data_IF_412427303404
#
_entry.id   IF_412427303404
#
_cell.length_a   1.000
_cell.length_b   1.000
_cell.length_c   1.000
_cell.angle_alpha   90.00
_cell.angle_beta   90.00
_cell.angle_gamma   90.00
#
_symmetry.space_group_name_H-M   'P 1'
#
loop_
_entity.id
_entity.type
_entity.pdbx_description
1 polymer ?
#
# COMPACT_ATOMS: atom_id res chain seq x y z
N UNK A 1 -44.71 -6.16 40.16
CA UNK A 1 -42.98 -6.06 40.06
C UNK A 1 -42.90 -5.40 38.71
N UNK A 2 -41.46 -4.35 38.77
CA UNK A 2 -41.58 -3.94 37.19
C UNK A 2 -40.94 -5.56 36.03
N UNK A 3 -40.88 -5.04 35.13
CA UNK A 3 -40.42 -6.28 34.44
C UNK A 3 -39.88 -5.55 33.40
N UNK A 4 -37.95 -5.80 32.84
CA UNK A 4 -37.92 -5.50 32.23
C UNK A 4 -37.98 -5.47 30.61
N UNK A 5 -38.40 -4.32 29.93
CA UNK A 5 -38.70 -4.60 28.51
C UNK A 5 -37.59 -4.93 27.25
N UNK A 6 -37.42 -5.52 26.15
CA UNK A 6 -36.47 -5.08 25.46
C UNK A 6 -36.14 -3.94 24.87
N UNK A 7 -34.79 -3.81 24.76
CA UNK A 7 -34.33 -2.23 23.88
C UNK A 7 -34.86 -2.31 22.28
N UNK A 8 -35.17 -0.58 21.95
CA UNK A 8 -36.32 -0.66 20.82
C UNK A 8 -35.00 -0.18 19.88
N UNK A 9 -34.85 -0.25 18.74
CA UNK A 9 -33.82 0.34 17.93
C UNK A 9 -34.67 0.31 16.21
N UNK A 10 -35.12 1.16 15.84
CA UNK A 10 -35.46 1.36 14.59
C UNK A 10 -34.55 2.93 13.72
N UNK A 11 -34.42 2.27 12.50
CA UNK A 11 -33.70 3.51 11.70
C UNK A 11 -33.82 3.25 9.88
N UNK A 12 -33.88 4.07 9.03
CA UNK A 12 -33.55 4.04 7.62
C UNK A 12 -32.20 3.38 7.12
N UNK A 13 -32.19 2.06 6.95
CA UNK A 13 -31.59 1.79 5.87
C UNK A 13 -30.81 2.39 4.79
N UNK A 14 -29.76 2.46 4.32
CA UNK A 14 -29.21 2.79 3.04
C UNK A 14 -28.67 1.39 1.99
N UNK A 15 -28.56 1.92 1.18
CA UNK A 15 -27.76 0.55 0.21
C UNK A 15 -26.57 1.62 -0.52
N UNK A 16 -25.64 2.28 0.12
CA UNK A 16 -24.57 2.65 -0.48
C UNK A 16 -23.99 2.16 -1.77
N UNK A 17 -23.45 2.41 -2.52
CA UNK A 17 -22.19 2.49 -3.22
C UNK A 17 -20.85 2.82 -2.81
N UNK A 18 -20.24 1.94 -1.93
CA UNK A 18 -18.64 2.14 -1.96
C UNK A 18 -17.53 2.35 -3.22
N UNK A 19 -17.30 3.52 -3.92
CA UNK A 19 -16.15 3.42 -4.65
C UNK A 19 -15.13 3.70 -4.14
N UNK A 20 -13.73 2.55 -4.92
CA UNK A 20 -12.46 2.78 -3.84
C UNK A 20 -11.90 4.25 -4.07
N UNK A 21 -11.52 4.45 -3.28
CA UNK A 21 -11.03 6.37 -3.13
C UNK A 21 -11.82 7.21 -2.44
N UNK A 22 -13.15 6.80 -2.45
CA UNK A 22 -13.94 7.54 -1.86
C UNK A 22 -14.26 7.52 -0.07
N UNK A 23 -14.91 8.45 0.07
CA UNK A 23 -15.33 8.75 1.52
C UNK A 23 -15.81 7.28 2.12
N UNK A 24 -15.71 6.99 3.23
CA UNK A 24 -16.48 6.08 3.99
C UNK A 24 -17.97 6.06 3.67
N UNK A 25 -19.09 5.15 3.79
CA UNK A 25 -20.24 5.30 3.25
C UNK A 25 -21.10 5.15 4.42
N UNK A 26 -22.39 5.96 4.68
CA UNK A 26 -23.26 6.22 5.23
C UNK A 26 -24.46 5.07 5.34
N UNK A 27 -24.19 4.17 6.48
CA UNK A 27 -25.31 2.71 6.15
C UNK A 27 -26.50 2.98 6.98
N UNK A 28 -26.86 4.06 7.61
CA UNK A 28 -27.99 4.18 8.81
C UNK A 28 -28.23 5.91 8.88
N UNK A 29 -29.76 6.23 8.85
CA UNK A 29 -30.10 7.68 9.31
C UNK A 29 -31.59 7.43 9.88
N UNK A 30 -32.46 8.30 10.30
CA UNK A 30 -33.08 8.74 11.16
C UNK A 30 -32.98 7.36 12.12
N UNK A 31 -32.28 6.96 13.10
CA UNK A 31 -32.52 6.13 14.02
C UNK A 31 -33.35 6.62 15.40
N UNK A 32 -33.76 6.10 15.38
CA UNK A 32 -34.52 6.11 17.11
C UNK A 32 -34.36 4.80 17.73
N UNK A 33 -34.34 5.47 19.09
CA UNK A 33 -33.72 4.22 20.30
C UNK A 33 -34.67 4.38 21.69
N UNK A 34 -35.05 3.19 22.20
CA UNK A 34 -35.66 3.32 23.06
C UNK A 34 -35.02 2.12 24.15
N UNK A 35 -36.09 2.08 25.43
CA UNK A 35 -35.44 0.70 26.42
C UNK A 35 -36.61 -0.36 26.77
N UNK A 36 -37.43 0.58 25.37
CA UNK A 36 -38.72 -0.59 25.70
C UNK A 36 -40.17 -0.57 26.74
N UNK A 37 -39.41 0.70 27.85
CA UNK A 37 -40.45 0.96 28.43
C UNK A 37 -41.85 1.09 27.99
N UNK A 38 -42.57 0.09 29.08
CA UNK A 38 -44.44 0.42 28.45
C UNK A 38 -45.12 0.72 29.46
N UNK A 39 -44.23 0.57 31.22
CA UNK A 39 -45.05 0.80 32.21
C UNK A 39 -44.41 1.60 32.79
N UNK A 40 -43.27 2.84 32.70
CA UNK A 40 -42.58 3.53 32.95
C UNK A 40 -41.44 3.04 34.32
N UNK A 41 -40.91 2.01 34.22
CA UNK A 41 -39.92 1.18 35.49
C UNK A 41 -38.76 1.20 34.98
N UNK A 42 -38.63 1.99 33.81
CA UNK A 42 -37.28 1.86 33.09
C UNK A 42 -36.33 2.33 33.02
N UNK A 43 -36.83 4.20 33.60
CA UNK A 43 -36.45 5.27 33.06
C UNK A 43 -34.83 5.28 33.42
N UNK A 44 -34.43 4.37 34.09
CA UNK A 44 -32.97 4.65 34.31
C UNK A 44 -31.89 3.48 33.58
N UNK A 45 -32.29 2.74 33.12
CA UNK A 45 -31.84 1.50 31.62
C UNK A 45 -30.79 2.30 30.86
N UNK A 46 -29.74 1.37 30.46
CA UNK A 46 -28.79 2.19 29.69
C UNK A 46 -28.60 0.61 28.56
N UNK A 47 -28.32 1.64 27.40
CA UNK A 47 -27.96 0.31 26.65
C UNK A 47 -26.37 0.34 27.08
N UNK A 48 -26.06 -1.36 27.03
CA UNK A 48 -24.68 -1.95 27.07
C UNK A 48 -24.02 -2.62 26.28
N UNK A 49 -24.79 -2.80 25.07
CA UNK A 49 -24.04 -3.81 23.82
C UNK A 49 -25.00 -3.41 22.56
N UNK A 50 -24.16 -4.12 21.52
CA UNK A 50 -25.16 -4.20 20.00
C UNK A 50 -23.80 -5.06 19.67
N UNK A 51 -24.62 -5.91 18.97
CA UNK A 51 -24.26 -6.71 17.92
C UNK A 51 -24.33 -6.80 16.15
N UNK A 52 -23.34 -6.60 15.27
CA UNK A 52 -23.71 -6.46 14.02
C UNK A 52 -22.64 -7.33 13.48
N UNK A 53 -23.39 -7.95 12.43
CA UNK A 53 -22.97 -8.60 11.27
C UNK A 53 -22.16 -8.44 10.17
N UNK A 54 -21.10 -8.40 9.56
CA UNK A 54 -20.57 -7.81 7.98
C UNK A 54 -21.02 -9.12 7.84
N UNK A 55 -21.68 -9.47 6.16
CA UNK A 55 -21.49 -10.28 5.32
C UNK A 55 -20.30 -10.00 4.00
N UNK A 56 -19.76 -11.29 2.94
CA UNK A 56 -18.76 -10.97 2.13
C UNK A 56 -17.63 -9.67 2.31
N UNK A 57 -16.80 -10.27 3.57
CA UNK A 57 -16.07 -9.49 3.52
C UNK A 57 -15.06 -10.26 2.83
N UNK A 58 -14.29 -10.20 2.17
CA UNK A 58 -13.73 -10.24 1.09
C UNK A 58 -12.23 -9.51 1.26
N UNK A 59 -12.01 -8.38 1.46
CA UNK A 59 -10.62 -7.95 1.20
C UNK A 59 -9.97 -7.68 2.81
N UNK A 60 -9.84 -8.53 3.66
CA UNK A 60 -9.26 -9.03 4.78
C UNK A 60 -8.21 -7.84 5.17
N UNK A 61 -8.65 -7.08 6.24
CA UNK A 61 -7.39 -5.95 6.33
C UNK A 61 -7.47 -4.14 5.88
N UNK A 62 -8.87 -4.53 4.66
CA UNK A 62 -9.13 -3.21 4.13
C UNK A 62 -10.55 -3.01 4.52
N UNK A 63 -10.80 -3.34 5.05
CA UNK A 63 -12.83 -3.06 5.10
C UNK A 63 -12.88 -3.11 6.44
N UNK A 64 -13.57 -1.97 6.90
CA UNK A 64 -13.62 -1.27 8.09
C UNK A 64 -15.35 -0.82 8.44
N UNK A 65 -15.73 -1.07 9.62
CA UNK A 65 -16.89 -0.29 9.87
C UNK A 65 -16.95 1.01 10.89
N UNK A 66 -16.60 1.98 10.27
CA UNK A 66 -16.39 3.29 11.00
C UNK A 66 -17.31 3.50 12.36
N UNK A 67 -17.02 3.71 13.45
CA UNK A 67 -18.13 3.57 14.53
C UNK A 67 -17.79 5.04 15.94
N UNK A 68 -17.80 5.80 16.07
CA UNK A 68 -17.44 6.60 17.02
C UNK A 68 -16.12 7.09 16.50
N UNK A 69 -15.62 7.23 15.25
CA UNK A 69 -14.12 7.93 14.79
C UNK A 69 -13.00 6.57 15.39
N UNK A 70 -13.53 5.71 15.38
CA UNK A 70 -12.92 4.12 15.50
C UNK A 70 -12.90 3.67 13.99
N UNK A 71 -11.72 2.99 13.87
CA UNK A 71 -12.04 1.90 12.79
C UNK A 71 -11.93 0.58 12.84
N UNK A 72 -13.30 0.00 13.45
CA UNK A 72 -13.14 -1.14 13.57
C UNK A 72 -13.00 -1.97 12.50
N UNK A 73 -11.37 -2.81 12.13
CA UNK A 73 -11.21 -3.37 11.00
C UNK A 73 -11.80 -4.79 11.09
N UNK A 74 -12.73 -5.04 9.62
CA UNK A 74 -13.12 -6.34 10.16
C UNK A 74 -12.69 -7.97 9.51
N UNK A 75 -11.22 -7.95 10.70
CA UNK A 75 -10.59 -8.99 10.62
C UNK A 75 -10.60 -9.32 11.65
N UNK A 76 -10.10 -10.66 11.86
CA UNK A 76 -10.77 -11.67 13.33
C UNK A 76 -9.26 -11.63 14.32
N UNK A 77 -10.11 -11.87 15.14
CA UNK A 77 -9.05 -11.10 16.92
C UNK A 77 -9.35 -9.61 17.11
N UNK A 78 -9.22 -8.64 16.29
CA UNK A 78 -9.15 -7.56 16.38
C UNK A 78 -10.14 -6.83 17.64
N UNK A 79 -9.61 -5.72 18.55
CA UNK A 79 -10.23 -5.02 19.13
C UNK A 79 -9.96 -3.46 19.22
N UNK A 80 -11.07 -2.60 19.22
CA UNK A 80 -10.31 -1.16 18.79
C UNK A 80 -11.15 -0.28 20.17
N UNK A 81 -10.61 0.71 20.83
CA UNK A 81 -11.61 1.49 21.91
C UNK A 81 -11.34 3.23 21.44
N UNK A 82 -12.60 3.73 21.54
CA UNK A 82 -13.05 4.99 21.59
C UNK A 82 -13.42 5.82 22.67
N UNK A 83 -13.55 6.80 22.49
CA UNK A 83 -13.84 7.72 23.46
C UNK A 83 -15.35 8.62 23.05
N UNK A 84 -16.43 8.08 23.71
CA UNK A 84 -17.93 8.36 23.59
C UNK A 84 -18.45 8.88 24.39
N UNK A 85 -18.24 8.46 25.51
CA UNK A 85 -18.78 9.33 27.31
C UNK A 85 -17.94 9.54 28.08
N UNK A 86 -16.59 9.32 27.71
CA UNK A 86 -15.60 8.86 28.78
C UNK A 86 -13.87 8.48 27.73
N UNK A 87 -12.70 8.00 28.63
CA UNK A 87 -11.73 7.35 28.14
C UNK A 87 -11.90 6.19 27.82
N UNK A 88 -11.55 5.41 26.06
CA UNK A 88 -11.40 4.48 26.23
C UNK A 88 -12.81 3.49 26.21
N UNK A 89 -14.39 4.32 26.41
CA UNK A 89 -15.22 3.43 26.93
C UNK A 89 -16.38 3.14 26.14
N UNK A 90 -15.85 3.16 24.68
CA UNK A 90 -16.60 2.22 24.12
C UNK A 90 -16.06 1.47 23.22
N UNK A 91 -15.63 0.40 23.46
CA UNK A 91 -15.20 -1.18 22.97
C UNK A 91 -15.73 -1.73 21.77
N UNK A 92 -15.45 -2.25 20.29
CA UNK A 92 -15.28 -2.55 19.19
C UNK A 92 -14.59 -4.16 18.91
N UNK A 93 -15.17 -4.99 18.98
CA UNK A 93 -14.51 -5.88 19.13
C UNK A 93 -14.80 -7.13 17.98
N UNK A 94 -13.93 -8.01 16.72
CA UNK A 94 -14.38 -8.09 16.17
C UNK A 94 -13.80 -9.60 15.20
N UNK A 95 -14.95 -10.25 15.34
CA UNK A 95 -14.69 -12.54 15.26
C UNK A 95 -14.73 -12.30 13.40
N UNK A 96 -14.19 -13.02 12.99
CA UNK A 96 -14.23 -13.13 11.99
C UNK A 96 -14.84 -15.20 11.67
N UNK A 97 -15.95 -15.36 11.07
CA UNK A 97 -15.73 -16.80 10.14
C UNK A 97 -16.47 -16.96 8.91
N UNK A 98 -15.41 -17.34 8.19
CA UNK A 98 -15.35 -17.06 6.79
C UNK A 98 -15.58 -16.15 6.13
N UNK A 99 -16.28 -15.42 5.27
CA UNK A 99 -16.55 -14.48 5.16
C UNK A 99 -17.57 -13.39 5.71
N UNK A 100 -17.42 -13.96 7.40
CA UNK A 100 -18.62 -12.97 7.95
C UNK A 100 -18.23 -12.44 8.92
N UNK A 101 -17.85 -11.17 9.42
CA UNK A 101 -17.07 -10.25 10.20
C UNK A 101 -18.70 -10.41 11.67
N UNK A 102 -18.20 -10.72 12.35
CA UNK A 102 -19.55 -10.19 13.48
C UNK A 102 -18.73 -9.04 14.65
N UNK A 103 -19.09 -8.24 14.65
CA UNK A 103 -18.88 -6.87 15.26
C UNK A 103 -19.77 -6.46 16.73
N UNK A 104 -18.84 -6.71 18.07
CA UNK A 104 -19.39 -6.44 19.10
C UNK A 104 -19.17 -5.46 19.53
N UNK A 105 -20.31 -4.56 20.19
CA UNK A 105 -19.80 -3.02 20.69
C UNK A 105 -20.03 -3.29 22.54
N UNK A 106 -19.45 -2.74 23.21
CA UNK A 106 -19.53 -3.06 24.43
C UNK A 106 -19.38 -1.43 24.94
N UNK A 107 -20.03 -0.97 26.23
CA UNK A 107 -20.19 0.22 26.74
C UNK A 107 -20.64 -0.09 28.31
N UNK A 108 -20.45 0.63 29.56
CA UNK A 108 -21.03 0.43 30.92
C UNK A 108 -22.35 0.75 30.96
N UNK A 109 -22.54 1.67 29.79
CA UNK A 109 -23.93 2.20 29.71
C UNK A 109 -24.37 3.51 28.69
N UNK A 110 -24.73 3.53 27.78
CA UNK A 110 -25.74 4.26 26.75
C UNK A 110 -26.38 4.87 27.26
N UNK A 111 -26.79 5.89 26.78
CA UNK A 111 -28.47 6.13 26.66
C UNK A 111 -29.20 6.52 25.55
N UNK A 112 -30.41 6.46 25.19
CA UNK A 112 -31.10 6.07 23.96
C UNK A 112 -30.48 7.30 22.86
N UNK A 113 -30.43 8.12 23.22
CA UNK A 113 -29.97 10.12 22.44
C UNK A 113 -28.58 9.16 22.05
N UNK A 114 -28.10 8.92 23.31
CA UNK A 114 -25.88 8.25 22.55
C UNK A 114 -26.05 7.29 21.41
N UNK A 115 -27.19 6.15 21.46
CA UNK A 115 -27.48 5.06 20.23
C UNK A 115 -27.79 5.67 18.90
N UNK A 116 -28.41 6.66 19.51
CA UNK A 116 -29.52 7.38 17.83
C UNK A 116 -28.28 8.25 17.51
N UNK A 117 -27.00 8.99 17.95
CA UNK A 117 -25.90 9.74 17.35
C UNK A 117 -24.86 8.46 16.83
N UNK A 118 -24.85 7.25 17.96
CA UNK A 118 -23.86 6.29 17.35
C UNK A 118 -24.43 5.52 16.23
N UNK A 119 -25.63 5.09 15.92
CA UNK A 119 -25.92 4.71 14.81
C UNK A 119 -26.20 5.56 13.56
N UNK A 120 -26.54 6.75 13.77
CA UNK A 120 -26.50 7.70 12.76
C UNK A 120 -25.03 8.00 11.69
N UNK A 121 -23.96 7.59 13.14
CA UNK A 121 -22.73 8.07 12.64
C UNK A 121 -22.12 6.76 11.53
N UNK A 122 -22.13 5.65 11.54
CA UNK A 122 -21.82 4.18 11.21
C UNK A 122 -21.64 4.45 9.88
N UNK A 123 -20.53 4.24 9.44
CA UNK A 123 -19.82 4.33 8.27
C UNK A 123 -19.45 2.74 7.56
N UNK A 124 -19.21 2.42 6.44
CA UNK A 124 -18.63 1.09 5.80
C UNK A 124 -17.36 2.25 4.84
N UNK A 125 -16.12 1.47 4.94
CA UNK A 125 -14.99 2.16 4.22
C UNK A 125 -14.24 0.60 3.73
N UNK A 126 -13.64 0.46 2.56
CA UNK A 126 -13.22 -0.18 1.56
C UNK A 126 -11.81 0.70 1.50
N UNK A 127 -10.92 0.22 1.71
CA UNK A 127 -9.29 0.88 1.34
C UNK A 127 -8.15 0.07 0.48
N UNK A 128 -9.06 -1.18 0.15
CA UNK A 128 -8.03 -2.16 -0.85
C UNK A 128 -8.06 -0.78 -2.15
N UNK A 129 -6.73 -1.14 -2.72
CA UNK A 129 -6.57 -0.78 -4.00
C UNK A 129 -7.41 -1.45 -5.45
N UNK A 130 -7.30 -2.78 -4.87
CA UNK A 130 -8.47 -3.52 -5.93
C UNK A 130 -9.53 -3.88 -5.09
N UNK A 131 -10.41 -3.35 -5.02
CA UNK A 131 -11.51 -4.10 -4.08
C UNK A 131 -12.62 -5.02 -4.54
N UNK A 132 -12.68 -6.16 -4.04
CA UNK A 132 -13.36 -7.33 -4.28
C UNK A 132 -14.89 -6.87 -4.70
N UNK A 133 -14.87 -7.03 -6.00
CA UNK A 133 -16.64 -6.50 -6.62
C UNK A 133 -17.85 -7.71 -6.59
N UNK A 134 -17.10 -8.67 -6.37
CA UNK A 134 -18.02 -9.72 -7.01
C UNK A 134 -19.62 -9.93 -6.21
N UNK A 135 -19.35 -9.53 -4.55
CA UNK A 135 -20.01 -9.43 -3.45
C UNK A 135 -20.56 -8.40 -2.98
N UNK A 136 -21.68 -8.04 -2.54
CA UNK A 136 -22.71 -6.75 -1.83
C UNK A 136 -22.44 -7.22 -0.48
N UNK A 137 -21.83 -6.43 0.68
CA UNK A 137 -21.67 -6.27 1.56
C UNK A 137 -22.86 -6.03 2.36
N UNK A 138 -23.13 -6.78 3.26
CA UNK A 138 -24.75 -6.71 3.75
C UNK A 138 -24.13 -6.55 5.48
N UNK A 139 -24.38 -5.44 6.17
CA UNK A 139 -24.38 -4.99 7.46
C UNK A 139 -25.86 -4.73 8.26
N UNK A 140 -25.13 -5.80 9.17
CA UNK A 140 -27.18 -5.87 10.25
C UNK A 140 -26.81 -5.82 11.58
N UNK A 141 -27.23 -4.96 12.08
CA UNK A 141 -27.21 -4.65 13.11
C UNK A 141 -28.80 -6.06 13.96
N UNK A 142 -27.87 -6.69 14.51
CA UNK A 142 -28.78 -8.30 14.88
C UNK A 142 -29.23 -8.19 16.40
N UNK A 143 -28.67 -7.69 17.29
CA UNK A 143 -28.88 -7.34 18.79
C UNK A 143 -28.47 -5.82 19.33
N UNK A 144 -29.19 -5.57 19.91
CA UNK A 144 -29.03 -4.27 21.01
C UNK A 144 -29.43 -5.03 22.56
N UNK A 145 -28.14 -4.84 23.36
CA UNK A 145 -28.18 -4.92 25.30
C UNK A 145 -28.46 -4.11 25.94
N UNK A 146 -29.74 -3.93 26.94
CA UNK A 146 -29.16 -2.73 28.18
C UNK A 146 -29.14 -3.59 29.39
N UNK A 147 -29.10 -2.79 30.44
CA UNK A 147 -28.47 -3.44 31.64
C UNK A 147 -29.91 -3.87 32.73
N UNK A 148 -30.83 -3.88 32.50
CA UNK A 148 -32.19 -3.58 33.20
C UNK A 148 -32.71 -4.69 33.83
N UNK A 149 -31.76 -6.12 32.93
CA UNK A 149 -31.70 -7.55 33.74
C UNK A 149 -33.28 -8.66 33.30
N UNK A 150 -33.03 -9.73 33.77
CA UNK A 150 -33.94 -11.03 33.56
C UNK A 150 -34.71 -11.57 34.51
N UNK A 151 -34.68 -10.24 35.33
CA UNK A 151 -35.56 -10.47 36.85
C UNK A 151 -37.06 -10.88 36.29
N UNK A 152 -38.03 -11.66 37.02
CA UNK A 152 -39.26 -11.27 37.23
C UNK A 152 -39.87 -12.01 35.32
N UNK A 153 -39.38 -12.44 34.48
CA UNK A 153 -39.50 -12.55 33.12
C UNK A 153 -38.74 -11.70 32.37
N UNK A 154 -38.27 -10.78 32.57
CA UNK A 154 -37.57 -9.59 32.07
C UNK A 154 -36.87 -10.01 30.65
N UNK A 155 -36.71 -9.58 30.13
CA UNK A 155 -35.54 -9.64 28.50
C UNK A 155 -34.98 -8.29 28.09
N UNK A 156 -33.32 -8.39 28.25
CA UNK A 156 -32.38 -7.11 27.92
C UNK A 156 -31.90 -7.23 26.84
N UNK A 157 -32.89 -8.26 25.78
CA UNK A 157 -31.99 -8.59 24.37
C UNK A 157 -32.45 -8.52 23.42
N UNK A 158 -33.14 -7.20 22.86
CA UNK A 158 -33.38 -7.10 21.70
C UNK A 158 -32.89 -8.36 19.91
N UNK A 159 -33.86 -8.42 19.56
CA UNK A 159 -33.60 -9.11 18.23
C UNK A 159 -33.89 -8.65 17.30
N UNK A 160 -33.02 -8.33 16.71
CA UNK A 160 -33.03 -7.12 15.52
C UNK A 160 -32.74 -8.07 14.35
N UNK A 161 -32.97 -7.04 13.03
CA UNK A 161 -32.82 -7.71 11.69
C UNK A 161 -32.55 -6.20 10.66
N UNK A 162 -31.77 -5.33 11.27
CA UNK A 162 -31.33 -4.02 10.26
C UNK A 162 -30.25 -3.94 9.56
N UNK A 163 -30.74 -4.07 8.07
CA UNK A 163 -29.49 -4.41 7.10
C UNK A 163 -29.81 -3.11 5.98
N UNK A 164 -28.41 -2.89 6.15
CA UNK A 164 -27.82 -1.85 4.97
C UNK A 164 -27.17 -2.81 3.68
N UNK A 165 -26.99 -2.91 2.65
CA UNK A 165 -26.71 -3.14 1.49
C UNK A 165 -25.34 -2.34 0.94
N UNK A 166 -24.16 -2.62 1.01
CA UNK A 166 -23.19 -1.89 0.29
C UNK A 166 -22.62 -2.43 -0.79
N UNK A 167 -22.67 -2.03 -2.08
CA UNK A 167 -22.25 -2.56 -3.15
C UNK A 167 -20.61 -1.69 -3.28
N UNK A 168 -19.73 -2.81 -3.81
CA UNK A 168 -18.39 -2.18 -3.47
C UNK A 168 -17.87 -2.01 -5.18
N UNK A 169 -17.29 -0.96 -5.70
CA UNK A 169 -16.70 -0.51 -7.15
C UNK A 169 -15.44 -0.48 -7.34
N UNK A 170 -14.93 -1.20 -7.71
CA UNK A 170 -13.64 -1.04 -8.28
C UNK A 170 -13.17 0.73 -9.04
N UNK A 171 -12.31 1.25 -8.96
CA UNK A 171 -12.06 2.21 -9.62
C UNK A 171 -11.81 1.84 -10.70
N UNK A 172 -11.38 2.73 -11.91
CA UNK A 172 -11.21 2.34 -13.34
C UNK A 172 -9.67 2.36 -13.56
N UNK A 173 -8.60 2.43 -13.24
CA UNK A 173 -7.39 1.78 -13.37
C UNK A 173 -6.42 2.58 -12.19
N UNK A 174 -5.56 2.17 -11.47
CA UNK A 174 -5.15 2.75 -10.61
C UNK A 174 -3.27 3.01 -11.83
N UNK A 175 -2.60 3.86 -10.68
CA UNK A 175 -1.30 3.86 -10.97
C UNK A 175 -0.54 2.69 -10.80
N UNK A 176 1.04 2.66 -11.74
CA UNK A 176 1.70 1.13 -11.45
C UNK A 176 2.67 2.02 -10.19
N UNK A 177 3.08 0.93 -9.00
CA UNK A 177 3.92 1.25 -8.30
C UNK A 177 4.91 0.52 -8.44
N UNK A 178 6.14 1.46 -8.26
CA UNK A 178 7.61 1.43 -8.60
C UNK A 178 8.23 1.17 -7.22
N UNK A 179 8.90 -0.43 -6.61
CA UNK A 179 9.46 -0.25 -5.67
C UNK A 179 11.10 0.21 -6.18
N UNK A 180 11.71 0.28 -5.44
CA UNK A 180 13.57 0.89 -5.80
C UNK A 180 14.42 1.21 -4.80
N UNK A 181 15.77 1.03 -4.88
CA UNK A 181 16.50 0.78 -3.73
C UNK A 181 17.63 1.29 -4.07
N UNK A 182 17.83 2.20 -3.08
CA UNK A 182 19.44 2.87 -3.10
C UNK A 182 20.96 1.89 -3.50
N UNK A 183 21.59 1.61 -4.23
CA UNK A 183 22.62 0.91 -4.61
C UNK A 183 23.95 1.70 -4.01
N UNK A 184 25.22 0.66 -4.02
CA UNK A 184 26.60 0.88 -3.80
C UNK A 184 27.23 0.33 -4.75
N UNK A 185 28.05 0.80 -5.86
CA UNK A 185 29.19 0.33 -6.63
C UNK A 185 30.30 0.73 -6.23
N UNK A 186 31.45 0.15 -6.82
CA UNK A 186 33.45 0.39 -7.33
C UNK A 186 32.69 0.74 -8.45
N UNK A 187 33.92 2.11 -8.56
CA UNK A 187 34.18 1.99 -10.25
C UNK A 187 34.77 1.05 -10.83
N UNK A 188 34.65 1.55 -12.55
CA UNK A 188 35.06 -0.06 -13.14
C UNK A 188 35.00 -1.52 -12.59
N UNK A 189 33.95 -1.68 -12.08
CA UNK A 189 32.96 -2.87 -11.34
C UNK A 189 31.76 -3.35 -11.99
N UNK A 190 31.65 -3.89 -12.76
CA UNK A 190 29.80 -4.01 -13.11
C UNK A 190 29.03 -4.69 -11.64
N UNK A 191 27.91 -3.92 -11.50
CA UNK A 191 27.30 -4.37 -10.41
C UNK A 191 25.75 -4.55 -10.75
N UNK A 192 25.25 -5.98 -10.25
CA UNK A 192 23.77 -6.61 -9.90
C UNK A 192 23.39 -5.43 -9.73
N UNK A 193 22.02 -4.48 -9.90
CA UNK A 193 21.23 -3.92 -9.10
C UNK A 193 20.33 -4.91 -8.23
N UNK A 194 19.75 -4.70 -8.11
CA UNK A 194 18.34 -5.25 -6.88
C UNK A 194 17.26 -4.25 -5.92
N UNK A 195 16.42 -5.07 -5.25
CA UNK A 195 15.21 -4.69 -4.88
C UNK A 195 14.64 -3.64 -6.06
N UNK A 196 14.37 -3.82 -7.16
CA UNK A 196 13.96 -3.06 -7.79
C UNK A 196 12.41 -3.94 -8.67
N UNK A 197 11.35 -3.45 -8.49
CA UNK A 197 10.04 -4.33 -9.03
C UNK A 197 9.15 -3.17 -9.19
N UNK A 198 8.05 -3.62 -9.97
CA UNK A 198 7.18 -2.82 -10.10
C UNK A 198 5.81 -4.04 -10.19
N UNK A 199 4.50 -2.98 -9.49
CA UNK A 199 3.33 -4.08 -9.14
C UNK A 199 2.23 -3.22 -9.40
N UNK A 200 1.24 -3.85 -9.93
CA UNK A 200 0.13 -2.39 -10.41
C UNK A 200 -1.14 -3.37 -9.77
N UNK A 201 -2.20 -2.83 -9.28
CA UNK A 201 -3.35 -3.34 -8.56
C UNK A 201 -4.31 -3.84 -9.50
N UNK A 202 -4.25 -3.54 -10.35
CA UNK A 202 -5.55 -3.56 -11.41
C UNK A 202 -4.97 -4.41 -12.77
N UNK A 203 -3.74 -4.33 -13.30
CA UNK A 203 -3.45 -4.11 -14.21
C UNK A 203 -2.05 -5.45 -14.32
N UNK A 204 -2.13 -6.52 -14.84
CA UNK A 204 -1.06 -7.99 -15.28
C UNK A 204 0.02 -7.18 -16.21
N UNK A 205 -0.17 -6.10 -17.37
CA UNK A 205 0.64 -5.52 -18.31
C UNK A 205 1.03 -4.45 -18.22
N UNK A 206 1.87 -3.56 -18.63
CA UNK A 206 1.90 -2.13 -18.91
C UNK A 206 2.68 -2.03 -19.98
N UNK A 207 2.13 -0.83 -20.20
CA UNK A 207 1.72 -0.01 -21.75
C UNK A 207 3.50 0.09 -21.86
N UNK A 208 4.67 0.26 -21.34
CA UNK A 208 5.85 0.77 -20.92
C UNK A 208 6.51 0.56 -19.99
N UNK A 209 7.54 0.36 -19.66
CA UNK A 209 8.84 0.90 -18.37
C UNK A 209 10.05 1.38 -19.05
N UNK A 210 10.06 2.75 -18.77
CA UNK A 210 11.61 3.13 -18.68
C UNK A 210 12.40 3.09 -18.14
N UNK A 211 13.65 2.81 -18.48
CA UNK A 211 14.63 2.66 -17.26
C UNK A 211 15.77 3.91 -17.82
N UNK A 212 16.12 4.47 -17.09
CA UNK A 212 17.08 5.65 -17.65
C UNK A 212 18.34 5.12 -16.49
N UNK A 213 19.75 5.93 -16.89
CA UNK A 213 20.43 6.28 -15.91
C UNK A 213 21.24 7.37 -16.03
N UNK A 214 21.70 8.32 -15.61
CA UNK A 214 22.34 10.15 -15.87
C UNK A 214 24.01 9.44 -16.39
N UNK A 215 24.64 8.49 -15.85
CA UNK A 215 25.77 8.19 -15.63
C UNK A 215 26.24 6.99 -15.19
N UNK A 216 27.26 6.14 -16.65
CA UNK A 216 27.98 4.71 -16.63
C UNK A 216 26.57 4.26 -18.07
N UNK A 217 26.62 3.14 -17.84
CA UNK A 217 25.81 2.29 -18.88
C UNK A 217 24.97 0.94 -17.95
N UNK A 218 24.35 0.29 -18.65
CA UNK A 218 23.52 -0.88 -18.04
C UNK A 218 23.31 -1.66 -19.08
N UNK A 219 23.30 -3.12 -18.60
CA UNK A 219 22.75 -3.88 -19.62
C UNK A 219 21.40 -4.90 -18.74
N UNK A 220 20.87 -5.34 -19.33
CA UNK A 220 19.37 -6.45 -19.05
C UNK A 220 19.90 -7.29 -20.02
N UNK A 221 19.02 -8.51 -19.35
CA UNK A 221 18.53 -9.51 -20.06
C UNK A 221 17.29 -10.09 -20.09
N UNK A 222 16.31 -10.15 -21.03
CA UNK A 222 15.24 -10.33 -21.17
C UNK A 222 14.81 -11.92 -22.16
N UNK A 223 13.92 -12.70 -21.76
CA UNK A 223 13.75 -13.97 -22.54
C UNK A 223 12.17 -13.45 -23.19
N UNK A 224 11.49 -12.79 -22.47
CA UNK A 224 9.42 -12.51 -21.96
C UNK A 224 9.47 -11.23 -22.23
N UNK A 225 10.05 -10.05 -21.97
CA UNK A 225 9.37 -8.66 -22.04
C UNK A 225 10.24 -7.93 -23.75
N UNK A 226 9.13 -7.34 -24.05
CA UNK A 226 9.95 -7.04 -25.31
C UNK A 226 10.33 -5.58 -25.35
N UNK A 227 11.67 -5.35 -25.83
CA UNK A 227 12.23 -4.13 -25.93
C UNK A 227 11.62 -2.78 -26.79
N UNK A 228 11.18 -1.59 -26.47
CA UNK A 228 11.14 -1.11 -27.33
C UNK A 228 11.88 -0.16 -28.10
N UNK A 229 11.77 0.10 -29.07
CA UNK A 229 13.10 1.35 -29.69
C UNK A 229 14.48 0.40 -30.26
N UNK A 230 15.55 0.86 -30.23
CA UNK A 230 16.61 0.57 -30.52
C UNK A 230 17.49 -0.54 -29.57
N UNK A 231 17.13 0.05 -28.44
CA UNK A 231 17.78 -1.28 -27.19
C UNK A 231 17.44 -2.70 -27.44
N UNK A 232 18.93 -3.18 -27.13
CA UNK A 232 19.15 -5.01 -27.68
C UNK A 232 19.48 -5.57 -26.37
N UNK A 233 19.03 -6.63 -26.29
CA UNK A 233 19.11 -7.52 -25.09
C UNK A 233 20.77 -7.82 -24.92
N UNK A 234 21.12 -7.62 -23.76
CA UNK A 234 22.53 -7.90 -22.80
C UNK A 234 23.25 -6.59 -24.21
N UNK A 235 23.28 -5.40 -24.81
CA UNK A 235 23.94 -4.51 -25.15
C UNK A 235 23.71 -3.13 -23.93
N UNK A 236 24.64 -2.27 -23.72
CA UNK A 236 24.92 -1.36 -22.81
C UNK A 236 24.37 -0.53 -23.18
N UNK A 237 23.36 0.28 -22.70
CA UNK A 237 22.47 1.63 -22.77
C UNK A 237 22.41 2.12 -21.50
N UNK A 238 22.14 4.18 -21.84
CA UNK A 238 21.52 4.23 -20.70
C UNK A 238 20.32 4.47 -20.74
N UNK A 239 19.05 3.98 -21.61
CA UNK A 239 17.85 4.33 -21.98
C UNK A 239 17.60 3.16 -22.27
N UNK A 240 16.42 2.59 -21.80
CA UNK A 240 16.24 1.22 -22.34
C UNK A 240 14.66 1.28 -21.81
N UNK A 241 13.72 0.76 -22.93
CA UNK A 241 12.37 0.67 -22.80
C UNK A 241 11.51 -0.63 -22.85
N UNK A 242 10.96 -0.90 -22.00
CA UNK A 242 10.56 -2.52 -22.15
C UNK A 242 9.12 -2.40 -21.32
N UNK A 243 7.98 -3.27 -22.61
CA UNK A 243 6.91 -3.50 -22.85
C UNK A 243 6.33 -5.28 -21.87
N UNK A 244 5.15 -5.26 -21.76
CA UNK A 244 4.64 -7.16 -21.34
C UNK A 244 4.19 -6.72 -20.30
N UNK A 245 4.33 -8.50 -19.56
CA UNK A 245 3.28 -8.53 -18.48
C UNK A 245 4.17 -8.18 -16.98
N UNK A 246 3.91 -7.58 -16.51
CA UNK A 246 4.86 -6.98 -14.82
C UNK A 246 5.79 -8.33 -14.48
N UNK A 247 4.84 -9.57 -14.46
CA UNK A 247 5.82 -10.94 -14.29
C UNK A 247 7.49 -10.82 -14.99
N UNK A 248 7.11 -10.68 -16.50
CA UNK A 248 8.09 -10.50 -17.49
C UNK A 248 8.68 -9.39 -17.07
N UNK A 249 8.37 -8.07 -16.56
CA UNK A 249 9.63 -7.03 -16.62
C UNK A 249 10.01 -7.00 -15.30
N UNK A 250 9.38 -7.45 -14.42
CA UNK A 250 10.47 -7.96 -13.22
C UNK A 250 11.50 -8.46 -12.96
N UNK A 251 10.94 -9.58 -13.93
CA UNK A 251 12.36 -11.20 -14.39
C UNK A 251 13.52 -9.43 -14.89
N UNK A 252 13.27 -9.12 -16.35
CA UNK A 252 14.18 -8.36 -16.59
C UNK A 252 14.70 -6.99 -15.91
N UNK A 253 14.22 -6.71 -14.66
CA UNK A 253 14.75 -5.56 -13.85
C UNK A 253 15.45 -6.39 -12.74
N UNK A 254 15.46 -7.35 -12.38
CA UNK A 254 15.97 -8.39 -12.02
C UNK A 254 17.76 -8.66 -12.37
N UNK A 255 17.97 -8.39 -13.74
CA UNK A 255 18.96 -8.81 -14.25
C UNK A 255 19.69 -7.71 -14.86
N UNK A 256 19.20 -6.22 -14.26
CA UNK A 256 20.16 -5.06 -14.62
C UNK A 256 21.69 -5.12 -14.10
N UNK A 257 22.61 -5.07 -14.92
CA UNK A 257 23.45 -4.82 -14.40
C UNK A 257 24.26 -3.30 -14.80
N UNK A 258 24.69 -2.61 -13.66
CA UNK A 258 25.48 -1.03 -14.08
C UNK A 258 27.07 -1.02 -14.26
N UNK A 259 27.47 -0.17 -14.83
CA UNK A 259 28.56 0.45 -15.19
C UNK A 259 29.59 1.63 -14.95
N UNK A 260 29.76 2.15 -14.29
CA UNK A 260 30.35 3.77 -13.98
C UNK A 260 30.91 3.70 -15.71
N UNK A 261 31.14 4.89 -16.01
CA UNK A 261 32.07 5.33 -17.24
C UNK A 261 33.47 5.19 -16.81
N UNK A 262 34.86 5.20 -17.40
CA UNK A 262 36.08 4.35 -16.88
C UNK A 262 36.63 5.34 -16.15
N UNK A 263 36.80 5.12 -14.61
CA UNK A 263 37.73 5.99 -13.62
C UNK A 263 36.53 7.38 -13.45
N UNK A 264 35.55 6.85 -13.22
CA UNK A 264 34.13 7.94 -12.72
C UNK A 264 33.70 7.39 -11.78
N UNK A 265 33.88 7.80 -10.80
CA UNK A 265 33.40 8.02 -8.92
C UNK A 265 32.58 8.87 -9.10
N UNK A 266 31.77 9.12 -9.76
CA UNK A 266 30.49 10.09 -9.92
C UNK A 266 29.53 9.44 -9.49
N UNK A 267 28.46 10.03 -8.84
CA UNK A 267 26.83 9.18 -7.98
C UNK A 267 26.27 9.11 -9.43
N UNK A 268 25.54 7.78 -9.53
CA UNK A 268 24.60 7.85 -10.66
C UNK A 268 22.93 7.41 -10.55
N UNK A 269 22.54 8.50 -11.11
CA UNK A 269 20.77 8.29 -10.94
C UNK A 269 19.98 7.22 -11.53
N UNK A 270 19.26 6.57 -11.00
CA UNK A 270 18.39 5.86 -12.10
C UNK A 270 16.90 6.38 -11.76
N UNK A 271 16.39 6.20 -13.04
CA UNK A 271 15.05 6.76 -12.96
C UNK A 271 14.10 5.66 -13.41
N UNK A 272 13.21 4.97 -12.92
CA UNK A 272 12.26 4.12 -13.69
C UNK A 272 10.63 5.05 -13.80
N UNK A 273 10.49 4.97 -15.00
CA UNK A 273 9.36 5.54 -15.68
C UNK A 273 8.20 4.11 -16.06
N UNK A 274 7.20 3.75 -14.75
CA UNK A 274 6.03 2.92 -15.62
C UNK A 274 4.64 3.56 -16.00
N UNK A 275 4.44 2.85 -17.05
CA UNK A 275 3.11 3.50 -17.59
C UNK A 275 2.05 2.31 -18.25
N UNK A 276 1.12 2.45 -17.68
CA UNK A 276 -0.44 1.58 -17.83
C UNK A 276 -1.17 1.95 -19.18
N UNK A 277 -0.81 2.95 -19.54
CA UNK A 277 -1.68 3.43 -20.88
C UNK A 277 -2.18 4.96 -20.28
N UNK A 278 -3.43 4.73 -19.13
CA UNK A 278 -4.07 6.11 -18.15
C UNK A 278 -3.19 6.68 -17.37
N UNK A 279 -2.17 6.22 -16.60
CA UNK A 279 -1.42 6.57 -16.01
C UNK A 279 0.39 6.27 -15.85
N UNK A 280 0.92 7.16 -15.02
CA UNK A 280 2.52 6.77 -15.03
C UNK A 280 2.97 6.84 -13.38
N UNK A 281 3.81 6.26 -13.02
CA UNK A 281 4.43 6.49 -11.96
C UNK A 281 6.50 6.49 -12.43
N UNK A 282 6.95 7.79 -11.95
CA UNK A 282 7.97 7.51 -11.88
C UNK A 282 9.10 7.66 -10.40
N UNK A 283 10.16 6.96 -10.11
CA UNK A 283 10.97 7.17 -9.12
C UNK A 283 12.03 6.69 -9.60
N UNK A 284 12.85 7.36 -8.80
CA UNK A 284 14.57 7.59 -8.65
C UNK A 284 15.29 6.88 -7.91
N UNK A 285 16.53 6.60 -7.61
CA UNK A 285 17.33 6.21 -6.80
C UNK A 285 19.03 6.01 -7.23
N UNK A 286 19.50 6.36 -6.24
CA UNK A 286 20.79 6.87 -5.81
C UNK A 286 22.23 5.33 -6.21
N UNK A 287 23.25 5.20 -7.15
CA UNK A 287 24.11 4.58 -7.01
C UNK A 287 25.27 4.67 -6.55
N UNK A 288 25.80 4.90 -5.23
CA UNK A 288 27.05 5.59 -4.52
C UNK A 288 27.87 5.20 -5.30
N UNK A 289 29.02 5.57 -5.98
CA UNK A 289 30.30 5.13 -6.15
C UNK A 289 31.76 5.21 -5.48
N UNK A 290 32.05 4.26 -5.44
CA UNK A 290 33.42 4.50 -4.29
C UNK A 290 34.33 4.20 -5.27
N UNK A 291 34.90 5.43 -5.22
CA UNK A 291 36.83 5.27 -5.67
C UNK A 291 37.45 3.94 -5.41
N UNK A 292 38.12 3.40 -6.32
CA UNK A 292 39.37 2.55 -6.32
C UNK A 292 40.38 2.51 -7.03
N UNK A 293 41.22 2.77 -6.56
CA UNK A 293 42.69 3.17 -6.55
C UNK A 293 43.25 2.35 -8.39
N UNK A 294 43.29 3.15 -9.36
CA UNK A 294 43.97 2.66 -10.22
C UNK A 294 45.41 2.45 -10.84
N UNK A 295 46.27 1.75 -11.04
CA UNK A 295 47.07 1.69 -11.79
C UNK A 295 48.17 3.05 -11.99
N UNK A 296 49.37 3.39 -12.04
CA UNK A 296 49.80 4.48 -12.54
C UNK A 296 50.26 4.19 -14.23
N UNK A 297 49.95 5.57 -15.31
CA UNK A 297 50.41 5.16 -16.68
C UNK A 297 51.29 5.65 -17.23
N UNK A 298 52.23 5.28 -17.64
CA UNK A 298 53.21 5.70 -18.45
C UNK A 298 53.52 5.43 -19.43
N UNK A 299 52.81 6.54 -21.03
CA UNK A 299 53.62 6.40 -21.85
C UNK A 299 54.51 7.46 -22.82
N UNK A 300 55.21 6.70 -23.30
CA UNK A 300 56.36 7.70 -23.85
C UNK A 300 56.88 6.98 -25.20
N UNK A 301 57.12 7.35 -26.22
CA UNK A 301 58.29 7.03 -27.30
C UNK A 301 58.95 7.09 -27.58
N UNK A 302 59.82 5.72 -27.65
CA UNK A 302 61.28 5.49 -27.72
C UNK A 302 61.76 5.94 -28.86
N UNK A 303 62.94 6.69 -28.71
CA UNK A 303 64.19 7.19 -30.07
C UNK A 303 65.10 6.25 -29.76
N UNK A 304 65.37 6.26 -31.20
CA UNK A 304 67.05 5.00 -31.32
C UNK A 304 68.45 6.75 -31.59
N UNK A 305 68.22 7.53 -30.92
CA UNK A 305 69.29 8.87 -31.19
C UNK A 305 71.16 8.07 -31.31
N UNK A 306 71.74 8.78 -32.38
CA UNK A 306 72.72 8.22 -32.54
C UNK A 306 73.49 9.52 -32.09
N UNK A 307 74.20 8.60 -30.92
CA UNK A 307 74.87 9.75 -29.87
C UNK A 307 76.50 9.40 -30.61
N UNK A 308 77.10 10.63 -31.23
CA UNK A 308 78.23 10.89 -31.50
C UNK A 308 79.53 11.27 -30.05
N UNK A 309 80.65 10.65 -30.18
CA UNK A 309 81.84 11.34 -29.25
C UNK A 309 82.06 12.99 -29.12
N UNK A 310 81.79 13.29 -27.96
CA UNK A 310 81.92 14.85 -27.45
C UNK A 310 80.73 15.46 -28.39
N UNK A 311 79.62 14.68 -28.64
CA UNK A 311 77.89 15.18 -28.96
C UNK A 311 77.25 15.45 -27.71
N UNK A 312 76.13 16.48 -27.85
CA UNK A 312 75.44 16.45 -26.49
C UNK A 312 74.74 15.51 -26.65
N UNK A 313 74.42 15.30 -24.91
CA UNK A 313 73.21 13.82 -24.36
C UNK A 313 72.18 13.80 -25.54
N UNK A 314 71.70 12.70 -26.12
CA UNK A 314 70.59 12.83 -26.62
C UNK A 314 69.09 12.16 -25.90
N UNK A 315 68.19 12.39 -26.37
CA UNK A 315 67.09 12.00 -25.65
C UNK A 315 66.45 10.70 -25.93
N UNK A 316 66.09 9.89 -24.82
CA UNK A 316 65.96 8.18 -25.37
C UNK A 316 64.43 8.28 -25.39
N UNK A 317 63.52 8.95 -25.23
CA UNK A 317 61.96 8.94 -24.71
C UNK A 317 61.13 10.21 -24.89
N UNK A 318 60.24 10.37 -25.74
CA UNK A 318 59.83 11.94 -26.30
C UNK A 318 58.65 11.68 -26.51
N UNK A 319 57.67 12.36 -26.22
CA UNK A 319 56.27 12.56 -25.84
C UNK A 319 56.07 11.74 -24.57
N UNK A 320 56.87 11.28 -23.78
CA UNK A 320 56.38 10.89 -22.45
C UNK A 320 55.25 11.62 -21.32
N UNK A 321 53.99 11.01 -21.12
CA UNK A 321 52.92 11.47 -20.57
C UNK A 321 52.77 10.14 -19.32
N UNK A 322 52.43 11.25 -17.89
CA UNK A 322 52.80 9.51 -16.80
C UNK A 322 51.02 10.31 -16.22
N UNK A 323 50.45 9.19 -15.85
CA UNK A 323 48.74 9.73 -15.52
C UNK A 323 49.13 8.46 -13.99
N UNK A 324 48.34 9.10 -13.07
CA UNK A 324 48.45 9.03 -11.79
C UNK A 324 47.82 7.81 -11.48
N UNK A 325 46.87 7.43 -12.43
CA UNK A 325 45.58 6.95 -12.33
C UNK A 325 44.35 7.24 -11.69
N UNK A 326 43.12 7.03 -11.67
CA UNK A 326 42.24 7.37 -11.67
C UNK A 326 42.03 7.42 -9.57
N UNK A 327 41.28 8.02 -8.76
CA UNK A 327 40.77 7.96 -8.06
C UNK A 327 39.56 9.13 -7.47
#
# INVERSE_FOLDING_TARGET
>A
TAVNDDPTLTVTTSTPTMIEDQAAQSLYTNAAAGYGDTDGSESGDRITGMTITVTNVDDSGYEFLNINSADCALVDDTSVTSDLTGTNDLTCAVSVSSTTATVTLSHAGLTSAQIVTLVNAMTYENTDEDPSTGNTRVVTITTMTDDGGTANGGDNDAVLSLASTVTVVAADNDSPVNTVSAQTANEDVAKAMTGTSIADPDDSSLDSVRITVDLGTFTLATSQATYDGSSTEGVADNDVTLSGTIANINVALATITWTSATNDNTNAVFTILSDDGPNTNSDDFTVTVTAINDEPTLTATASNPMHTEDGDAASLFTNSAAGSGGA
#
